data_IF_828257140652
#
_entry.id   IF_828257140652
#
_cell.length_a   1.000
_cell.length_b   1.000
_cell.length_c   1.000
_cell.angle_alpha   90.00
_cell.angle_beta   90.00
_cell.angle_gamma   90.00
#
_symmetry.space_group_name_H-M   'P 1'
#
loop_
_entity.id
_entity.type
_entity.pdbx_description
1 polymer ?
#
# COMPACT_ATOMS: atom_id res chain seq x y z
N UNK A 1 12.37 -16.17 6.02
CA UNK A 1 11.52 -16.43 4.87
C UNK A 1 10.51 -15.47 5.63
N UNK A 2 9.19 -15.35 4.69
CA UNK A 2 7.98 -14.89 5.39
C UNK A 2 6.85 -15.94 5.24
N UNK A 3 6.41 -15.79 6.35
CA UNK A 3 4.80 -16.76 6.80
C UNK A 3 3.85 -15.73 5.77
N UNK A 4 3.31 -16.20 5.23
CA UNK A 4 1.96 -15.56 4.30
C UNK A 4 0.72 -15.50 5.18
N UNK A 5 0.09 -14.50 5.98
CA UNK A 5 -0.91 -14.14 6.92
C UNK A 5 -2.29 -13.89 6.33
N UNK A 6 -3.14 -14.15 7.07
CA UNK A 6 -4.13 -13.64 6.17
C UNK A 6 -4.68 -12.28 5.82
N UNK A 7 -4.55 -12.05 6.73
CA UNK A 7 -4.46 -10.02 7.07
C UNK A 7 -3.27 -9.70 6.05
N UNK A 8 -2.58 -10.12 5.10
CA UNK A 8 -1.15 -9.37 4.41
C UNK A 8 -2.14 -8.55 3.23
N UNK A 9 -3.50 -9.32 2.65
CA UNK A 9 -3.83 -8.86 1.35
C UNK A 9 -4.96 -7.44 2.26
N UNK A 10 -5.34 -7.46 3.24
CA UNK A 10 -6.32 -6.36 4.34
C UNK A 10 -5.37 -5.18 4.51
N UNK A 11 -3.91 -5.33 5.06
CA UNK A 11 -2.63 -4.71 5.13
C UNK A 11 -2.36 -3.60 4.00
N UNK A 12 -2.43 -4.36 3.04
CA UNK A 12 -1.64 -3.84 1.66
C UNK A 12 -2.83 -2.98 1.24
N UNK A 13 -4.11 -3.00 1.02
CA UNK A 13 -5.78 -2.35 0.74
C UNK A 13 -5.58 -0.91 1.71
N UNK A 14 -5.53 -1.30 3.17
CA UNK A 14 -5.39 -0.29 4.14
C UNK A 14 -3.99 0.91 3.84
N UNK A 15 -2.59 0.54 3.67
CA UNK A 15 -1.51 1.01 3.82
C UNK A 15 -1.40 1.44 2.00
N UNK A 16 -1.79 0.54 1.03
CA UNK A 16 -1.59 1.00 -0.51
C UNK A 16 -0.12 0.82 -0.93
N UNK A 17 0.52 -0.68 0.03
CA UNK A 17 1.93 -0.69 -0.48
C UNK A 17 1.84 -2.28 -0.21
N UNK A 18 2.76 -2.94 -0.91
CA UNK A 18 2.96 -4.12 -0.33
C UNK A 18 3.14 -4.12 0.97
N UNK A 19 2.96 -5.50 1.50
CA UNK A 19 3.41 -5.82 2.95
C UNK A 19 5.15 -5.95 3.24
N UNK A 20 5.88 -6.22 2.06
CA UNK A 20 7.14 -5.97 1.79
C UNK A 20 7.92 -4.92 1.81
N UNK A 21 7.53 -3.69 1.10
CA UNK A 21 7.31 -2.78 1.42
C UNK A 21 7.36 -1.42 2.57
N UNK A 22 6.29 -2.00 3.29
CA UNK A 22 6.06 -1.50 4.08
C UNK A 22 6.90 -1.94 5.52
N UNK A 23 7.43 -3.26 5.19
CA UNK A 23 8.47 -3.87 6.22
C UNK A 23 9.98 -3.09 6.27
N UNK A 24 10.02 -2.94 4.71
CA UNK A 24 11.07 -1.90 3.91
C UNK A 24 11.29 -1.07 4.50
N UNK A 25 9.95 0.04 4.45
CA UNK A 25 9.81 1.24 4.41
C UNK A 25 10.15 1.65 6.69
N UNK A 26 9.44 0.73 7.21
CA UNK A 26 9.82 0.56 8.54
C UNK A 26 11.29 0.54 8.39
N UNK A 27 11.88 -0.62 8.27
CA UNK A 27 13.41 -1.23 8.60
C UNK A 27 14.05 0.54 7.93
N UNK A 28 13.88 1.55 7.26
CA UNK A 28 14.42 2.50 7.01
C UNK A 28 13.49 3.93 7.56
N UNK A 29 12.90 3.84 8.41
CA UNK A 29 12.45 4.89 9.34
C UNK A 29 11.95 5.59 8.55
N UNK A 30 11.12 5.18 7.66
CA UNK A 30 10.14 6.38 7.05
C UNK A 30 8.59 5.78 7.15
N UNK A 31 8.07 5.50 8.28
CA UNK A 31 7.00 5.45 8.57
C UNK A 31 6.43 6.91 9.85
N UNK A 32 5.49 6.73 9.67
CA UNK A 32 4.70 7.59 10.65
C UNK A 32 4.70 6.56 12.08
N UNK A 33 4.17 7.01 12.95
CA UNK A 33 3.77 6.28 14.19
C UNK A 33 2.81 4.89 14.35
N UNK A 34 1.45 5.38 13.58
CA UNK A 34 0.63 4.21 13.65
C UNK A 34 1.09 3.22 12.27
N UNK A 35 1.68 3.79 11.37
CA UNK A 35 2.09 2.58 10.54
C UNK A 35 3.45 1.62 10.96
N UNK A 36 4.61 2.19 11.81
CA UNK A 36 5.35 1.84 12.30
C UNK A 36 5.02 1.21 13.31
N UNK A 37 3.87 1.18 13.88
CA UNK A 37 3.05 0.14 15.16
C UNK A 37 2.18 -1.06 14.51
N UNK A 38 1.92 -0.72 12.97
CA UNK A 38 1.25 -1.57 12.25
C UNK A 38 2.14 -2.57 11.75
N UNK A 39 3.35 -1.37 11.43
CA UNK A 39 4.01 -2.93 10.41
C UNK A 39 4.80 -4.17 11.12
N UNK A 40 5.37 -3.39 12.54
CA UNK A 40 5.76 -4.07 14.17
C UNK A 40 4.96 -5.22 14.30
N UNK A 41 3.54 -5.24 14.48
CA UNK A 41 2.28 -5.73 14.83
C UNK A 41 2.12 -7.03 13.68
N UNK A 42 2.42 -6.23 12.28
CA UNK A 42 2.21 -7.37 11.04
C UNK A 42 3.41 -8.61 11.05
N UNK A 43 4.38 -7.64 11.77
CA UNK A 43 6.21 -8.90 11.92
C UNK A 43 5.96 -9.79 12.69
N UNK A 44 5.37 -9.41 13.85
CA UNK A 44 5.44 -9.96 14.90
C UNK A 44 4.04 -11.44 15.07
N UNK A 45 3.12 -11.27 13.89
CA UNK A 45 1.89 -11.77 13.74
C UNK A 45 2.83 -13.34 12.66
N UNK A 46 3.59 -12.53 11.57
CA UNK A 46 4.05 -13.42 10.32
C UNK A 46 4.90 -14.06 11.01
N UNK A 47 6.01 -14.08 12.39
CA UNK A 47 7.15 -14.39 13.09
C UNK A 47 6.26 -15.55 13.91
N UNK A 48 4.72 -15.31 14.70
CA UNK A 48 4.06 -16.26 15.15
C UNK A 48 3.64 -17.88 14.21
N UNK A 49 3.37 -16.97 13.29
CA UNK A 49 2.86 -17.84 12.18
C UNK A 49 3.95 -18.72 11.71
N UNK A 50 5.21 -18.76 11.70
CA UNK A 50 6.54 -19.31 11.56
C UNK A 50 6.66 -20.52 12.55
N UNK A 51 6.07 -19.75 13.84
CA UNK A 51 6.38 -20.97 15.28
C UNK A 51 5.50 -21.84 15.10
N UNK A 52 3.92 -21.93 14.74
CA UNK A 52 3.15 -22.69 14.17
C UNK A 52 3.70 -23.41 13.37
N UNK A 53 3.93 -23.33 12.39
CA UNK A 53 4.62 -23.62 11.26
C UNK A 53 5.48 -24.76 11.61
N UNK A 54 6.18 -24.22 12.34
CA UNK A 54 7.83 -25.16 13.04
C UNK A 54 7.18 -26.37 13.88
N UNK A 55 6.26 -25.80 15.19
CA UNK A 55 5.71 -26.95 15.98
C UNK A 55 4.82 -28.27 14.97
N UNK A 56 3.87 -27.39 14.26
CA UNK A 56 3.16 -28.41 13.35
C UNK A 56 4.13 -29.23 12.62
N UNK A 57 5.51 -28.97 11.91
CA UNK A 57 6.13 -29.98 11.45
C UNK A 57 6.87 -30.90 11.87
N UNK A 58 7.28 -30.26 13.52
CA UNK A 58 8.03 -31.12 13.86
C UNK A 58 7.21 -32.30 15.06
N UNK A 59 6.40 -31.73 15.30
CA UNK A 59 4.81 -32.77 15.49
C UNK A 59 4.56 -33.88 15.13
N UNK A 60 4.55 -33.41 13.47
CA UNK A 60 4.30 -34.45 12.21
C UNK A 60 5.37 -35.73 12.29
N UNK A 61 6.61 -34.95 12.13
CA UNK A 61 7.64 -36.13 11.90
C UNK A 61 7.90 -37.08 13.13
N UNK A 62 7.53 -36.02 14.57
CA UNK A 62 7.89 -37.15 16.40
C UNK A 62 6.84 -38.32 15.89
N UNK A 63 5.31 -37.43 14.71
CA UNK A 63 4.24 -39.08 14.80
C UNK A 63 4.70 -39.73 13.33
N UNK A 64 5.46 -39.93 12.42
CA UNK A 64 5.92 -40.42 11.60
C UNK A 64 5.59 -42.20 11.77
N UNK A 65 6.20 -42.71 12.69
CA UNK A 65 6.27 -43.82 12.78
C UNK A 65 7.60 -44.33 12.49
N UNK A 66 8.90 -43.47 12.41
CA UNK A 66 10.13 -43.52 12.08
C UNK A 66 10.99 -43.43 13.90
N UNK A 67 10.60 -43.50 14.43
CA UNK A 67 11.26 -43.46 15.72
C UNK A 67 10.56 -44.62 16.57
N UNK A 68 11.31 -45.20 17.31
CA UNK A 68 11.39 -46.01 18.27
C UNK A 68 10.25 -45.94 19.33
N UNK A 69 9.24 -46.56 19.72
CA UNK A 69 7.92 -46.08 20.71
C UNK A 69 8.66 -46.17 22.21
N UNK A 70 9.18 -45.36 22.69
CA UNK A 70 9.67 -45.43 24.02
C UNK A 70 9.19 -44.03 24.62
N UNK A 71 9.52 -43.97 26.21
CA UNK A 71 9.01 -42.91 27.23
C UNK A 71 9.44 -41.43 26.79
N UNK A 72 10.55 -42.00 26.41
CA UNK A 72 11.44 -40.19 25.42
C UNK A 72 10.50 -39.99 24.49
N UNK A 73 9.92 -40.61 23.89
CA UNK A 73 9.25 -40.11 22.65
C UNK A 73 8.10 -39.39 22.91
N UNK A 74 7.10 -40.20 23.90
CA UNK A 74 6.27 -39.52 24.62
C UNK A 74 6.70 -38.26 25.23
N UNK A 75 7.31 -37.71 26.11
CA UNK A 75 7.81 -37.11 26.82
C UNK A 75 8.67 -35.76 25.79
N UNK A 76 8.69 -36.04 24.46
CA UNK A 76 9.20 -35.38 23.30
C UNK A 76 7.86 -34.78 23.04
N UNK A 77 6.99 -35.69 21.99
CA UNK A 77 5.73 -35.47 22.06
C UNK A 77 4.87 -34.50 22.70
N UNK A 78 4.62 -34.70 24.09
CA UNK A 78 4.11 -34.11 24.95
C UNK A 78 4.77 -32.58 25.29
N UNK A 79 6.28 -32.17 25.24
CA UNK A 79 7.23 -31.07 25.00
C UNK A 79 6.53 -29.95 23.69
N UNK A 80 6.41 -30.71 22.45
CA UNK A 80 6.05 -30.64 21.37
C UNK A 80 4.48 -29.65 21.16
N UNK A 81 3.84 -30.62 21.80
CA UNK A 81 2.29 -30.21 21.85
C UNK A 81 2.07 -28.83 22.90
N UNK A 82 2.47 -28.65 24.34
CA UNK A 82 2.96 -27.69 24.49
C UNK A 82 3.29 -26.68 24.07
N UNK A 83 4.48 -26.42 23.08
CA UNK A 83 4.99 -25.22 22.96
C UNK A 83 4.35 -25.41 21.11
N UNK A 84 3.53 -26.11 20.89
CA UNK A 84 2.89 -25.53 19.44
C UNK A 84 1.19 -25.25 20.12
N UNK A 85 0.98 -25.27 21.36
CA UNK A 85 -0.18 -24.72 21.99
C UNK A 85 0.13 -23.27 22.00
N UNK A 86 0.71 -22.86 22.58
CA UNK A 86 1.89 -21.55 23.17
C UNK A 86 2.05 -20.25 21.95
N UNK A 87 2.55 -21.08 21.07
CA UNK A 87 2.77 -20.55 19.78
C UNK A 87 1.57 -20.35 19.09
N UNK A 88 0.36 -21.17 19.10
CA UNK A 88 -1.06 -21.07 18.81
C UNK A 88 -1.43 -19.86 19.53
N UNK A 89 -1.69 -20.11 20.50
CA UNK A 89 -2.10 -18.61 21.86
C UNK A 89 -0.96 -17.46 21.33
N UNK A 90 -0.16 -17.36 21.00
CA UNK A 90 0.96 -16.21 20.51
C UNK A 90 0.40 -15.78 19.48
N UNK A 91 0.14 -16.20 18.34
CA UNK A 91 -0.56 -15.87 17.18
C UNK A 91 -1.57 -15.71 17.56
N UNK A 92 -2.81 -16.19 17.92
CA UNK A 92 -4.00 -15.39 17.88
C UNK A 92 -4.22 -14.32 18.59
N UNK A 93 -3.10 -13.91 19.86
CA UNK A 93 -3.06 -12.91 19.92
C UNK A 93 -2.31 -11.37 19.63
N UNK A 94 -1.21 -11.93 18.51
CA UNK A 94 -0.31 -11.01 17.37
C UNK A 94 -1.92 -10.74 16.24
N UNK A 95 -2.43 -11.62 16.37
CA UNK A 95 -3.34 -11.52 15.18
C UNK A 95 -4.49 -10.42 15.29
N UNK A 96 -4.81 -10.49 17.13
CA UNK A 96 -5.76 -9.35 17.16
C UNK A 96 -5.10 -7.68 17.18
N UNK A 97 -3.76 -7.81 17.87
CA UNK A 97 -2.82 -6.70 18.41
C UNK A 97 -2.87 -6.32 16.32
N UNK A 98 -2.45 -7.11 15.56
CA UNK A 98 -2.58 -6.32 14.40
C UNK A 98 -3.85 -6.13 13.94
N UNK A 99 -5.11 -6.44 13.97
CA UNK A 99 -6.66 -6.37 13.43
C UNK A 99 -6.30 -4.99 14.00
N UNK A 100 -6.40 -4.92 15.62
CA UNK A 100 -6.93 -3.23 15.88
C UNK A 100 -5.97 -1.91 15.68
N UNK A 101 -4.28 -2.58 15.36
CA UNK A 101 -4.30 -1.24 14.44
C UNK A 101 -4.17 -0.87 13.61
N UNK A 102 -4.74 -1.96 12.63
CA UNK A 102 -5.13 -2.07 11.23
C UNK A 102 -7.08 -1.22 11.23
N UNK A 103 -7.62 -1.48 12.13
CA UNK A 103 -9.41 -0.78 12.75
C UNK A 103 -8.88 0.72 13.04
N UNK A 104 -7.80 0.74 13.76
CA UNK A 104 -7.32 2.19 14.12
C UNK A 104 -6.98 3.06 12.92
N UNK A 105 -6.07 2.82 12.11
CA UNK A 105 -5.41 3.33 11.07
C UNK A 105 -6.78 3.26 9.94
N UNK A 106 -7.80 2.11 9.96
CA UNK A 106 -8.75 2.67 8.76
C UNK A 106 -9.90 3.78 9.29
N UNK A 107 -9.75 3.83 10.60
CA UNK A 107 -10.95 5.00 11.58
C UNK A 107 -9.88 6.08 11.20
N UNK A 108 -8.46 6.61 11.46
CA UNK A 108 -7.95 7.91 11.73
C UNK A 108 -7.41 8.30 10.06
N UNK A 109 -7.72 7.58 9.36
CA UNK A 109 -7.82 8.08 7.63
C UNK A 109 -8.75 9.47 7.63
N UNK A 110 -7.76 10.67 7.69
CA UNK A 110 -8.38 11.71 7.91
C UNK A 110 -9.44 11.87 6.74
N UNK A 111 -10.65 12.91 6.90
CA UNK A 111 -11.98 13.33 6.06
C UNK A 111 -11.24 13.23 4.54
N UNK A 112 -11.75 12.42 3.74
CA UNK A 112 -12.44 12.07 2.39
C UNK A 112 -12.55 13.99 1.86
N UNK A 113 -11.21 13.89 1.06
CA UNK A 113 -10.86 15.16 0.65
C UNK A 113 -11.81 15.42 -1.04
N UNK A 114 -12.69 15.83 -1.01
CA UNK A 114 -13.71 16.25 -1.90
C UNK A 114 -13.06 16.52 -2.96
N UNK A 115 -13.58 15.95 -4.10
CA UNK A 115 -13.00 15.76 -5.66
C UNK A 115 -14.11 15.49 -5.94
N UNK A 116 -15.46 16.02 -6.12
CA UNK A 116 -16.52 15.81 -6.46
C UNK A 116 -17.14 14.30 -6.93
N UNK A 117 -17.33 13.33 -5.80
CA UNK A 117 -18.18 12.42 -5.92
C UNK A 117 -17.27 10.92 -5.62
N UNK A 118 -16.16 10.67 -5.46
CA UNK A 118 -15.65 9.79 -4.79
C UNK A 118 -14.43 10.14 -3.78
N UNK A 119 -14.39 9.60 -2.65
CA UNK A 119 -13.35 10.23 -1.81
C UNK A 119 -12.44 9.15 -1.49
N UNK A 120 -10.83 9.78 -1.91
CA UNK A 120 -9.50 9.46 -2.28
C UNK A 120 -8.81 9.11 -1.10
N UNK A 121 -8.21 8.57 -0.49
CA UNK A 121 -7.34 8.46 0.32
C UNK A 121 -5.79 9.03 0.00
N UNK A 122 -5.10 9.88 0.87
CA UNK A 122 -3.96 10.50 0.39
C UNK A 122 -2.88 9.52 -0.33
N UNK A 123 -2.96 8.46 -0.11
CA UNK A 123 -2.05 7.34 -0.69
C UNK A 123 -2.49 6.50 -1.67
N UNK A 124 -3.81 6.96 -1.84
CA UNK A 124 -4.64 6.64 -3.56
C UNK A 124 -4.83 8.16 -4.44
N UNK A 125 -4.34 8.91 -3.78
CA UNK A 125 -3.85 10.21 -4.93
C UNK A 125 -2.67 10.46 -5.63
N UNK A 126 -1.23 9.89 -4.08
CA UNK A 126 0.04 9.33 -4.45
C UNK A 126 0.39 8.60 -5.62
N UNK A 127 -0.42 7.55 -5.46
CA UNK A 127 -0.42 6.46 -6.37
C UNK A 127 -1.31 7.03 -7.83
N UNK A 128 -2.19 7.89 -7.94
CA UNK A 128 -2.83 8.49 -9.44
C UNK A 128 -1.90 9.46 -9.93
N UNK A 129 -1.33 10.06 -8.93
CA UNK A 129 -0.23 11.46 -9.07
C UNK A 129 1.08 10.03 -9.64
N UNK A 130 1.47 9.27 -9.17
CA UNK A 130 2.48 8.26 -9.49
C UNK A 130 2.56 7.67 -11.06
N UNK A 131 1.14 7.36 -11.36
CA UNK A 131 0.47 6.59 -12.50
C UNK A 131 0.59 7.70 -13.29
N UNK A 132 0.02 9.28 -13.30
CA UNK A 132 0.59 9.93 -14.56
C UNK A 132 1.69 10.52 -15.39
N UNK A 133 2.55 9.86 -14.26
CA UNK A 133 3.90 10.22 -15.12
C UNK A 133 4.22 8.75 -15.89
N UNK A 134 3.07 8.20 -16.32
CA UNK A 134 3.08 6.84 -16.78
C UNK A 134 3.31 5.69 -15.97
N UNK A 135 2.59 4.61 -16.06
CA UNK A 135 2.75 2.72 -15.58
C UNK A 135 2.38 2.12 -16.23
N UNK A 136 2.82 0.20 -15.69
CA UNK A 136 2.45 -0.22 -16.59
C UNK A 136 2.22 -1.34 -15.41
N UNK A 137 0.73 -1.99 -15.61
CA UNK A 137 0.43 -3.30 -15.06
C UNK A 137 1.13 -4.83 -15.58
N UNK A 138 2.06 -5.23 -14.46
CA UNK A 138 2.51 -6.72 -14.70
C UNK A 138 2.12 -7.51 -13.82
N UNK A 139 2.25 -9.19 -14.47
CA UNK A 139 1.92 -9.77 -13.43
C UNK A 139 2.80 -10.66 -13.69
N UNK A 140 3.51 -10.86 -12.03
CA UNK A 140 4.54 -11.95 -11.99
C UNK A 140 4.41 -13.56 -12.03
N UNK A 141 5.28 -13.98 -12.81
CA UNK A 141 4.64 -15.78 -13.57
C UNK A 141 4.64 -16.53 -12.44
N UNK A 142 5.30 -16.47 -11.70
CA UNK A 142 5.67 -17.68 -10.49
C UNK A 142 4.48 -17.50 -9.24
N UNK A 143 3.92 -16.53 -9.13
CA UNK A 143 3.03 -16.11 -8.43
C UNK A 143 1.68 -16.17 -8.97
N UNK A 144 1.55 -15.77 -10.10
CA UNK A 144 0.25 -14.92 -10.67
C UNK A 144 -0.15 -13.67 -10.17
N UNK A 145 0.57 -13.27 -9.27
CA UNK A 145 0.25 -11.77 -8.59
C UNK A 145 0.66 -10.38 -9.22
N UNK A 146 -0.44 -9.82 -9.32
CA UNK A 146 0.04 -8.67 -10.44
C UNK A 146 -0.16 -7.63 -9.31
N UNK A 147 0.70 -6.21 -10.20
CA UNK A 147 1.08 -4.88 -9.43
C UNK A 147 1.51 -3.95 -10.95
N UNK A 148 0.93 -3.14 -10.38
CA UNK A 148 1.67 -1.71 -11.15
C UNK A 148 3.29 -1.07 -10.72
N UNK A 149 3.76 -1.04 -11.94
CA UNK A 149 5.25 -0.18 -11.78
C UNK A 149 4.96 1.00 -12.48
N UNK A 150 5.21 1.99 -11.98
CA UNK A 150 5.04 3.32 -12.48
C UNK A 150 6.77 3.59 -12.96
N UNK A 151 6.45 4.86 -13.70
CA UNK A 151 7.60 5.22 -14.26
C UNK A 151 8.81 5.37 -13.55
N UNK A 152 8.38 6.08 -12.29
CA UNK A 152 9.72 6.20 -11.04
C UNK A 152 10.38 5.47 -10.16
N UNK A 153 9.69 3.97 -10.81
CA UNK A 153 9.79 2.25 -10.60
C UNK A 153 9.05 2.02 -9.26
N UNK A 154 8.10 2.94 -8.70
CA UNK A 154 7.77 2.51 -7.54
C UNK A 154 5.92 1.17 -7.78
N UNK A 155 6.52 0.46 -7.24
CA UNK A 155 5.17 -0.69 -7.11
C UNK A 155 3.48 -0.23 -6.33
N UNK A 156 3.05 -0.01 -7.05
CA UNK A 156 1.51 -0.05 -6.72
C UNK A 156 0.70 -1.24 -6.80
N UNK A 157 0.08 -1.61 -5.59
CA UNK A 157 -0.26 -2.68 -5.85
C UNK A 157 -1.47 -2.90 -6.00
N UNK A 158 -1.77 -4.20 -6.56
CA UNK A 158 -2.68 -4.35 -7.43
C UNK A 158 -4.40 -4.00 -6.82
N UNK A 159 -4.62 -4.16 -5.28
CA UNK A 159 -6.08 -4.03 -4.87
C UNK A 159 -6.31 -2.48 -4.96
N UNK A 160 -5.15 -1.77 -4.93
CA UNK A 160 -5.19 -0.33 -4.79
C UNK A 160 -5.14 0.41 -6.59
N UNK A 161 -4.60 -0.60 -7.70
CA UNK A 161 -4.97 -0.36 -8.75
C UNK A 161 -6.46 -0.33 -8.70
N UNK A 162 -6.95 -1.76 -8.69
CA UNK A 162 -8.61 -1.99 -9.20
C UNK A 162 -9.45 -0.92 -8.27
N UNK A 163 -9.24 -0.41 -6.90
CA UNK A 163 -9.81 0.73 -6.72
C UNK A 163 -9.95 1.88 -7.78
N UNK A 164 -8.90 2.25 -8.27
CA UNK A 164 -8.93 3.55 -8.94
C UNK A 164 -9.09 2.82 -10.33
N UNK A 165 -9.69 1.59 -10.55
CA UNK A 165 -10.22 1.80 -11.86
C UNK A 165 -12.02 1.20 -11.78
N UNK A 166 -12.08 0.21 -10.75
CA UNK A 166 -13.87 0.59 -10.35
C UNK A 166 -13.91 1.93 -10.04
N UNK A 167 -13.43 3.19 -9.18
CA UNK A 167 -13.24 4.85 -9.65
C UNK A 167 -13.37 5.56 -10.68
N UNK A 168 -13.10 4.89 -12.24
CA UNK A 168 -13.14 5.29 -13.29
C UNK A 168 -12.08 6.10 -13.43
N UNK A 169 -10.42 6.68 -12.54
CA UNK A 169 -9.94 6.99 -12.58
C UNK A 169 -8.60 7.18 -13.42
N UNK A 170 -8.57 5.38 -13.77
CA UNK A 170 -7.37 4.99 -14.78
C UNK A 170 -8.03 3.96 -15.60
N UNK A 171 -7.88 3.76 -16.58
CA UNK A 171 -8.05 2.66 -17.57
C UNK A 171 -6.48 1.91 -18.01
N UNK A 172 -6.71 0.58 -18.46
CA UNK A 172 -5.55 -0.25 -18.83
C UNK A 172 -6.22 -0.27 -20.36
N UNK A 173 -5.21 -0.25 -21.22
CA UNK A 173 -4.77 -0.59 -22.75
C UNK A 173 -4.60 -2.18 -22.80
N UNK A 174 -6.17 -2.76 -22.87
CA UNK A 174 -6.13 -4.11 -23.40
C UNK A 174 -5.51 -4.65 -24.62
N UNK A 175 -5.12 -3.26 -25.72
CA UNK A 175 -4.02 -4.05 -26.59
C UNK A 175 -2.50 -4.25 -26.62
N UNK A 176 -2.05 -4.71 -25.26
CA UNK A 176 -0.96 -5.20 -25.10
C UNK A 176 -0.86 -6.33 -23.83
N UNK A 177 -0.24 -7.34 -24.20
CA UNK A 177 -0.09 -8.21 -23.15
C UNK A 177 -0.10 -8.10 -22.08
N UNK A 178 -0.60 -8.73 -20.77
CA UNK A 178 -0.13 -8.53 -19.50
C UNK A 178 0.95 -8.45 -19.28
N UNK A 179 1.55 -9.59 -20.14
CA UNK A 179 3.28 -10.09 -19.59
C UNK A 179 4.08 -9.33 -20.07
N UNK A 180 4.15 -8.60 -21.14
CA UNK A 180 5.02 -7.48 -21.76
C UNK A 180 4.86 -6.18 -20.99
N UNK A 181 3.73 -6.53 -19.75
CA UNK A 181 3.47 -5.03 -19.06
C UNK A 181 2.36 -3.99 -20.07
N UNK A 182 1.09 -4.15 -19.34
CA UNK A 182 0.24 -3.56 -20.09
C UNK A 182 0.02 -2.44 -19.44
N UNK A 183 -0.39 -1.36 -20.41
CA UNK A 183 0.13 0.14 -20.49
C UNK A 183 -0.96 0.85 -19.49
N UNK A 184 -0.95 1.77 -18.77
CA UNK A 184 -2.44 2.27 -17.73
C UNK A 184 -1.77 3.59 -18.16
N UNK A 185 -3.19 4.12 -18.77
CA UNK A 185 -3.38 5.89 -18.68
C UNK A 185 -4.28 6.40 -17.56
N UNK A 186 -4.29 7.46 -17.41
CA UNK A 186 -5.52 8.66 -16.95
C UNK A 186 -6.80 8.66 -17.81
N UNK A 187 -7.88 8.23 -17.07
CA UNK A 187 -9.06 8.79 -17.55
C UNK A 187 -9.39 10.34 -17.59
N UNK A 188 -10.18 10.74 -18.09
CA UNK A 188 -10.58 12.46 -18.33
C UNK A 188 -10.65 13.02 -16.46
N UNK A 189 -11.65 11.89 -16.04
CA UNK A 189 -11.64 11.74 -14.50
C UNK A 189 -11.03 11.63 -13.78
N UNK A 190 -9.56 10.83 -14.08
CA UNK A 190 -8.47 10.69 -13.01
C UNK A 190 -7.51 12.21 -13.27
N UNK A 191 -7.83 12.24 -14.54
CA UNK A 191 -7.18 13.79 -14.41
C UNK A 191 -7.63 15.08 -14.08
N UNK A 192 -9.25 15.32 -13.96
CA UNK A 192 -9.40 16.07 -13.21
C UNK A 192 -9.31 16.10 -11.71
N UNK A 193 -9.29 14.85 -10.87
CA UNK A 193 -9.10 14.80 -9.95
C UNK A 193 -7.85 15.19 -9.31
N UNK A 194 -7.13 14.89 -10.26
CA UNK A 194 -5.49 15.25 -10.22
C UNK A 194 -5.12 16.98 -10.33
N UNK A 195 -5.86 18.22 -11.37
CA UNK A 195 -5.94 18.68 -11.74
C UNK A 195 -6.95 20.05 -10.83
N UNK A 196 -8.14 19.59 -10.37
CA UNK A 196 -9.08 20.23 -9.56
C UNK A 196 -8.57 20.51 -7.90
N UNK A 197 -7.23 19.75 -7.62
CA UNK A 197 -7.39 19.81 -6.15
C UNK A 197 -5.77 21.34 -6.93
N UNK A 198 -5.50 21.56 -8.03
CA UNK A 198 -3.84 22.86 -8.04
C UNK A 198 -4.44 23.67 -8.80
N UNK A 199 -6.11 24.29 -8.12
CA UNK A 199 -6.26 26.30 -8.89
C UNK A 199 -6.43 26.45 -7.57
N UNK A 200 -5.58 27.30 -7.10
CA UNK A 200 -6.04 28.86 -6.38
C UNK A 200 -6.69 29.81 -7.17
N UNK A 201 -7.49 30.17 -6.90
CA UNK A 201 -7.99 30.96 -7.97
C UNK A 201 -7.17 32.09 -8.55
N UNK A 202 -6.63 32.26 -9.81
CA UNK A 202 -6.21 32.92 -10.22
C UNK A 202 -7.00 34.80 -10.07
N UNK A 203 -6.25 35.32 -9.28
CA UNK A 203 -7.35 36.87 -9.27
C UNK A 203 -6.92 37.26 -10.71
N UNK A 204 -8.30 37.52 -10.82
CA UNK A 204 -8.20 38.23 -12.27
C UNK A 204 -7.15 39.63 -12.26
N UNK A 205 -6.21 39.86 -13.21
CA UNK A 205 -5.33 40.35 -13.48
C UNK A 205 -5.88 42.13 -13.24
N UNK A 206 -6.81 42.56 -11.95
CA UNK A 206 -7.20 44.54 -12.38
C UNK A 206 -5.98 44.68 -13.07
N UNK A 207 -6.20 45.25 -14.34
CA UNK A 207 -5.40 46.52 -14.82
C UNK A 207 -5.22 47.48 -13.91
N UNK A 208 -3.89 47.50 -13.80
CA UNK A 208 -2.94 48.67 -13.04
C UNK A 208 -3.12 49.93 -13.85
N UNK A 209 -3.87 50.91 -13.06
CA UNK A 209 -4.26 52.11 -13.49
C UNK A 209 -2.95 52.84 -13.91
N UNK A 210 -2.95 53.37 -15.22
CA UNK A 210 -1.83 53.59 -16.48
C UNK A 210 -1.63 55.34 -15.06
N UNK A 211 -0.50 55.24 -14.64
CA UNK A 211 0.07 56.52 -14.31
C UNK A 211 1.36 56.38 -14.59
N UNK A 212 1.47 57.67 -15.57
CA UNK A 212 2.87 57.85 -16.48
C UNK A 212 2.16 58.88 -17.05
N UNK A 213 1.84 60.44 -16.98
CA UNK A 213 1.38 61.25 -17.86
C UNK A 213 3.30 61.77 -18.09
N UNK A 214 3.62 61.51 -19.16
CA UNK A 214 4.46 62.44 -19.70
C UNK A 214 4.74 63.63 -20.21
N UNK A 215 5.32 64.52 -19.72
CA UNK A 215 5.07 66.04 -19.81
C UNK A 215 5.56 66.18 -21.54
N UNK A 216 4.82 66.93 -22.10
CA UNK A 216 4.93 67.56 -23.76
C UNK A 216 6.01 68.60 -23.42
N UNK A 217 7.00 68.21 -24.61
CA UNK A 217 8.04 69.58 -24.79
C UNK A 217 7.29 69.86 -25.89
N UNK A 218 7.48 71.51 -25.39
CA UNK A 218 7.06 72.55 -26.72
C UNK A 218 8.09 72.80 -26.57
N UNK A 219 8.06 72.30 -28.46
CA UNK A 219 9.10 72.76 -29.63
C UNK A 219 8.85 74.24 -30.01
N UNK A 220 9.64 75.05 -29.98
CA UNK A 220 9.92 76.55 -30.19
C UNK A 220 10.27 76.78 -31.41
N UNK A 221 9.54 77.17 -32.18
CA UNK A 221 9.77 77.53 -33.32
C UNK A 221 10.39 78.83 -33.71
N UNK A 222 11.64 79.37 -34.35
CA UNK A 222 11.80 80.75 -35.24
C UNK A 222 11.93 81.83 -34.40
#
# INVERSE_FOLDING_TARGET
MKALTSLDHRVEVAVGYSVDLLWAHHDRGLLDGPLTHLAEAHRALSNAERDVTFYRVLLQRLASGELQVDQHLFARIDRTVTQLKDAVAIRDTRQAEALAGLESLEAAAPVRITAEGKDLLAHEFAALLAISQGARLHQHLQTGRMSVVTASGVRVAHPLYQRLEEAHLVARDTSHPLHAGQPISLTDAGRTTLTGTSRPPAATPTSAPRVGSWPATSGRSR
#
